data_IF_547819325056
#
_entry.id   IF_547819325056
#
_cell.length_a   1.000
_cell.length_b   1.000
_cell.length_c   1.000
_cell.angle_alpha   90.00
_cell.angle_beta   90.00
_cell.angle_gamma   90.00
#
_symmetry.space_group_name_H-M   'P 1'
#
loop_
_entity.id
_entity.type
_entity.pdbx_description
1 polymer ?
#
# COMPACT_ATOMS: atom_id res chain seq x y z
N UNK A 1 -9.90 7.07 -22.31
CA UNK A 1 -10.01 8.01 -20.37
C UNK A 1 -10.19 6.63 -19.67
N UNK A 2 -9.60 5.13 -20.40
CA UNK A 2 -9.19 3.89 -19.82
C UNK A 2 -8.28 3.79 -18.84
N UNK A 3 -7.19 4.45 -19.41
CA UNK A 3 -5.39 3.65 -18.87
C UNK A 3 -5.43 3.91 -17.58
N UNK A 4 -6.25 5.37 -16.64
CA UNK A 4 -5.50 5.99 -15.01
C UNK A 4 -6.63 5.33 -14.46
N UNK A 5 -7.75 4.55 -14.67
CA UNK A 5 -8.91 3.34 -14.03
C UNK A 5 -7.95 2.54 -13.48
N UNK A 6 -7.50 1.39 -14.57
CA UNK A 6 -7.42 0.13 -14.75
C UNK A 6 -5.93 0.56 -14.08
N UNK A 7 -5.12 1.47 -14.10
CA UNK A 7 -3.78 1.40 -12.91
C UNK A 7 -3.96 1.98 -11.60
N UNK A 8 -4.76 2.22 -11.23
CA UNK A 8 -5.84 2.68 -9.42
C UNK A 8 -5.82 1.16 -9.23
N UNK A 9 -6.91 0.57 -10.01
CA UNK A 9 -7.44 -0.54 -9.90
C UNK A 9 -6.26 -1.50 -9.26
N UNK A 10 -5.03 -1.93 -10.11
CA UNK A 10 -3.83 -2.57 -10.01
C UNK A 10 -3.21 -2.07 -8.98
N UNK A 11 -3.09 -0.67 -8.61
CA UNK A 11 -2.29 -0.45 -7.41
C UNK A 11 -3.12 -0.70 -6.06
N UNK A 12 -4.47 -0.41 -5.83
CA UNK A 12 -4.92 -0.97 -5.30
C UNK A 12 -5.34 -2.29 -4.54
N UNK A 13 -5.07 -3.16 -5.32
CA UNK A 13 -4.95 -4.51 -5.43
C UNK A 13 -3.58 -4.91 -4.77
N UNK A 14 -2.28 -4.26 -5.00
CA UNK A 14 -1.41 -4.47 -5.10
C UNK A 14 -0.73 -3.67 -3.12
N UNK A 15 -1.07 -2.50 -2.93
CA UNK A 15 -1.42 -2.35 -2.29
C UNK A 15 -2.35 -3.10 -0.72
N UNK A 16 -2.93 -3.40 -1.20
CA UNK A 16 -3.91 -4.57 -0.12
C UNK A 16 -3.14 -5.97 0.22
N UNK A 17 -2.77 -6.19 -0.84
CA UNK A 17 -1.82 -7.56 -0.61
C UNK A 17 -0.36 -7.22 -0.09
N UNK A 18 -0.04 -6.63 -0.21
CA UNK A 18 0.64 -6.40 0.74
C UNK A 18 0.88 -5.84 2.48
N UNK A 19 0.28 -5.03 2.59
CA UNK A 19 -0.93 -4.94 3.55
C UNK A 19 -1.38 -6.15 4.34
N UNK A 20 -1.93 -6.79 4.00
CA UNK A 20 -2.47 -8.51 3.79
C UNK A 20 -1.25 -9.36 4.61
N UNK A 21 -0.11 -9.15 4.21
CA UNK A 21 0.63 -10.25 3.85
C UNK A 21 1.87 -9.10 5.19
N UNK A 22 1.82 -8.31 5.28
CA UNK A 22 2.88 -7.69 6.37
C UNK A 22 2.06 -7.76 7.92
N UNK A 23 0.18 -7.74 7.75
CA UNK A 23 -0.38 -7.67 9.19
C UNK A 23 -0.26 -9.52 9.39
N UNK A 24 0.31 -10.31 8.88
CA UNK A 24 0.45 -11.30 8.84
C UNK A 24 1.54 -11.59 9.62
N UNK A 25 2.93 -10.69 9.33
CA UNK A 25 4.20 -11.19 9.41
C UNK A 25 4.27 -10.04 10.65
N UNK A 26 3.81 -9.64 10.45
CA UNK A 26 3.75 -8.46 12.32
C UNK A 26 2.42 -8.21 12.84
N UNK A 27 2.53 -8.78 14.11
CA UNK A 27 1.60 -8.57 14.74
C UNK A 27 1.55 -7.44 15.74
N UNK A 28 0.97 -6.53 15.59
CA UNK A 28 1.09 -5.34 16.63
C UNK A 28 0.60 -5.49 17.86
N UNK A 29 1.05 -5.86 19.19
CA UNK A 29 0.13 -6.33 20.50
C UNK A 29 -0.69 -5.18 20.89
N UNK A 30 -0.54 -3.46 20.39
CA UNK A 30 -1.12 -2.65 21.03
C UNK A 30 -2.32 -1.90 20.54
N UNK A 31 -2.79 -2.28 18.88
CA UNK A 31 -3.25 -1.95 18.63
C UNK A 31 -4.47 -2.99 17.94
N UNK A 32 -5.68 -2.92 17.71
CA UNK A 32 -6.81 -3.87 17.01
C UNK A 32 -6.46 -4.33 15.50
N UNK A 33 -6.51 -5.45 15.16
CA UNK A 33 -6.37 -5.97 13.86
C UNK A 33 -6.69 -4.93 12.82
N UNK A 34 -8.03 -4.30 12.72
CA UNK A 34 -9.07 -3.22 11.89
C UNK A 34 -7.74 -2.32 11.85
N UNK A 35 -7.56 -1.82 13.34
CA UNK A 35 -6.28 -0.76 13.20
C UNK A 35 -4.96 -0.76 12.41
N UNK A 36 -4.91 -1.79 13.00
CA UNK A 36 -3.55 -2.52 11.85
C UNK A 36 -3.58 -2.47 10.73
N UNK A 37 -3.94 -3.11 10.16
CA UNK A 37 -4.67 -2.89 8.68
C UNK A 37 -4.77 -1.53 8.31
N UNK A 38 -5.18 -0.90 8.75
CA UNK A 38 -5.59 0.68 8.21
C UNK A 38 -4.07 1.37 8.77
N UNK A 39 -3.62 1.13 9.71
CA UNK A 39 -1.94 1.84 9.86
C UNK A 39 -0.99 0.91 8.52
N UNK A 40 -1.11 0.12 8.16
CA UNK A 40 0.31 -0.57 7.35
C UNK A 40 -0.54 -0.14 6.18
N UNK A 41 -1.88 0.03 5.67
CA UNK A 41 -2.46 0.77 3.92
C UNK A 41 -1.87 1.81 4.18
N UNK A 42 -1.68 3.06 4.88
CA UNK A 42 -1.86 4.17 5.13
C UNK A 42 0.51 4.33 4.41
N UNK A 43 0.94 3.27 5.75
CA UNK A 43 2.21 3.28 5.16
C UNK A 43 2.69 2.70 3.90
N UNK A 44 2.20 1.60 3.70
CA UNK A 44 2.50 1.17 1.63
C UNK A 44 1.95 2.38 1.29
N UNK A 45 0.69 2.78 1.23
CA UNK A 45 0.58 3.82 0.17
C UNK A 45 1.56 5.28 -0.11
N UNK A 46 2.37 5.65 1.54
CA UNK A 46 3.21 6.72 1.48
C UNK A 46 5.01 6.15 0.61
N UNK A 47 5.03 4.74 0.86
CA UNK A 47 6.09 4.34 0.81
C UNK A 47 6.24 4.06 -1.26
N UNK A 48 4.98 3.93 -1.40
CA UNK A 48 4.86 3.73 -3.15
C UNK A 48 4.83 5.23 -3.56
N UNK A 49 4.14 5.76 -2.83
CA UNK A 49 4.39 7.34 -3.40
C UNK A 49 5.46 7.62 -3.70
N UNK A 50 6.52 7.65 -2.90
CA UNK A 50 8.18 7.73 -2.12
C UNK A 50 8.75 7.27 -3.75
N UNK A 51 8.07 5.67 -3.75
CA UNK A 51 9.07 5.02 -4.54
C UNK A 51 9.14 5.63 -6.14
N UNK A 52 8.21 5.58 -6.02
CA UNK A 52 7.29 6.13 -7.36
C UNK A 52 7.92 7.29 -7.91
N UNK A 53 7.53 8.58 -6.72
CA UNK A 53 8.30 9.97 -7.04
C UNK A 53 9.57 9.81 -7.21
N UNK A 54 10.51 9.04 -6.63
CA UNK A 54 12.02 9.41 -6.80
C UNK A 54 11.93 8.32 -8.38
N UNK A 55 11.64 7.06 -8.94
CA UNK A 55 11.55 6.55 -10.14
C UNK A 55 10.93 6.98 -11.28
N UNK A 56 10.21 7.91 -10.73
CA UNK A 56 9.13 8.20 -11.57
C UNK A 56 10.04 9.75 -12.20
N UNK A 57 11.16 10.26 -12.02
CA UNK A 57 12.31 11.51 -12.42
C UNK A 57 12.72 10.53 -13.21
N UNK A 58 13.52 9.21 -13.26
CA UNK A 58 14.13 8.40 -14.05
C UNK A 58 13.90 8.18 -15.90
N UNK A 59 12.58 8.42 -16.06
CA UNK A 59 11.99 8.44 -17.74
C UNK A 59 12.06 9.69 -18.29
#
# INVERSE_FOLDING_TARGET
>A
MKTSQMNNEVMRALAKELATRINQLVDIPLISEESEQAFFEMVILMLLELVFSRFGKAV
#
